data_IF_572051081316
#
_entry.id   IF_572051081316
#
_cell.length_a   1.000
_cell.length_b   1.000
_cell.length_c   1.000
_cell.angle_alpha   90.00
_cell.angle_beta   90.00
_cell.angle_gamma   90.00
#
_symmetry.space_group_name_H-M   'P 1'
#
loop_
_entity.id
_entity.type
_entity.pdbx_description
1 polymer ?
#
# COMPACT_ATOMS: atom_id res chain seq x y z
N UNK A 1 -24.28 -9.19 -9.27
CA UNK A 1 -22.44 -8.72 -8.87
C UNK A 1 -21.88 -8.88 -9.96
N UNK A 2 -21.68 -7.94 -10.09
CA UNK A 2 -20.66 -7.92 -10.99
C UNK A 2 -18.50 -7.64 -10.18
N UNK A 3 -18.10 -7.54 -10.80
CA UNK A 3 -16.12 -7.74 -10.68
C UNK A 3 -16.28 -6.32 -9.78
N UNK A 4 -17.00 -5.03 -9.71
CA UNK A 4 -16.66 -3.82 -9.38
C UNK A 4 -17.73 -4.35 -7.60
N UNK A 5 -18.65 -4.86 -8.06
CA UNK A 5 -19.71 -5.05 -6.85
C UNK A 5 -18.83 -6.34 -6.00
N UNK A 6 -17.72 -7.25 -6.52
CA UNK A 6 -17.60 -8.20 -5.58
C UNK A 6 -16.04 -7.54 -5.10
N UNK A 7 -15.47 -6.85 -5.80
CA UNK A 7 -14.59 -5.98 -5.43
C UNK A 7 -15.08 -4.54 -3.96
N UNK A 8 -15.66 -4.16 -4.18
CA UNK A 8 -16.39 -3.15 -3.00
C UNK A 8 -16.92 -4.22 -1.79
N UNK A 9 -17.29 -5.21 -2.25
CA UNK A 9 -17.63 -5.73 -0.96
C UNK A 9 -16.56 -6.04 0.15
N UNK A 10 -15.85 -6.70 -0.42
CA UNK A 10 -14.01 -6.82 -0.14
C UNK A 10 -13.48 -5.57 0.70
N UNK A 11 -13.60 -4.69 -0.40
CA UNK A 11 -12.17 -3.47 -0.04
C UNK A 11 -12.71 -2.56 1.42
N UNK A 12 -14.23 -2.46 1.36
CA UNK A 12 -14.28 -1.61 2.84
C UNK A 12 -14.07 -2.70 4.49
N UNK A 13 -14.03 -3.92 3.87
CA UNK A 13 -13.40 -4.67 5.31
C UNK A 13 -12.15 -4.98 4.87
N UNK A 14 -11.46 -4.33 4.29
CA UNK A 14 -9.96 -3.98 4.86
C UNK A 14 -9.71 -2.75 5.23
N UNK A 15 -10.23 -1.44 4.52
CA UNK A 15 -9.64 -0.54 4.59
C UNK A 15 -10.17 0.39 5.64
N UNK A 16 -11.62 0.25 6.23
CA UNK A 16 -12.77 0.54 7.26
C UNK A 16 -12.37 0.33 8.48
N UNK A 17 -11.64 -0.81 8.84
CA UNK A 17 -11.55 -1.27 10.18
C UNK A 17 -10.40 -1.99 10.86
N UNK A 18 -9.75 -2.54 9.18
CA UNK A 18 -8.33 -3.54 10.02
C UNK A 18 -7.30 -2.96 10.05
N UNK A 19 -6.92 -1.70 9.70
CA UNK A 19 -5.81 -1.14 9.79
C UNK A 19 -5.45 -0.22 11.02
N UNK A 20 -6.93 0.34 11.61
CA UNK A 20 -7.37 0.62 13.11
C UNK A 20 -7.54 -0.10 14.23
N UNK A 21 -8.18 -1.79 14.19
CA UNK A 21 -7.91 -2.67 14.62
C UNK A 21 -6.36 -3.33 14.80
N UNK A 22 -5.54 -3.31 13.93
CA UNK A 22 -4.47 -3.47 13.84
C UNK A 22 -3.52 -2.70 15.12
N UNK A 23 -3.53 -1.80 14.63
CA UNK A 23 -2.79 -0.41 15.53
C UNK A 23 -3.64 -0.22 17.17
N UNK A 24 -4.98 0.04 17.03
CA UNK A 24 -5.67 0.00 18.31
C UNK A 24 -4.30 -0.42 19.81
N UNK A 25 -4.94 -2.18 19.46
CA UNK A 25 -4.15 -2.64 21.18
C UNK A 25 -2.58 -2.00 21.43
N UNK A 26 -1.65 -1.52 20.52
CA UNK A 26 -0.50 -1.20 20.30
C UNK A 26 0.29 0.47 21.19
N UNK A 27 1.21 0.21 21.61
CA UNK A 27 1.64 1.15 22.03
C UNK A 27 2.37 2.35 21.06
N UNK A 28 2.73 3.60 20.44
CA UNK A 28 4.03 3.95 19.51
C UNK A 28 4.85 3.38 18.96
N UNK A 29 5.37 3.25 20.06
CA UNK A 29 6.84 2.23 20.19
C UNK A 29 6.84 1.21 19.42
N UNK A 30 5.27 0.04 19.83
CA UNK A 30 5.23 -1.24 19.44
C UNK A 30 4.95 -1.41 17.97
N UNK A 31 4.22 -0.28 17.49
CA UNK A 31 3.66 0.17 15.81
C UNK A 31 4.97 0.32 15.31
N UNK A 32 6.08 0.79 15.34
CA UNK A 32 7.26 1.40 14.96
C UNK A 32 8.41 0.73 15.43
N UNK A 33 8.33 -0.48 16.34
CA UNK A 33 9.48 -1.28 17.04
C UNK A 33 9.39 -2.64 15.99
N UNK A 34 10.36 -2.98 15.67
CA UNK A 34 10.76 -4.53 14.90
C UNK A 34 10.34 -5.65 16.37
N UNK A 35 8.87 -7.11 15.64
CA UNK A 35 8.75 -7.47 16.75
C UNK A 35 9.56 -8.97 17.14
N UNK A 36 10.15 -9.09 16.08
CA UNK A 36 11.69 -9.79 16.22
C UNK A 36 12.77 -9.72 14.82
N UNK A 37 13.91 -9.82 15.09
CA UNK A 37 14.78 -9.44 13.73
C UNK A 37 14.16 -9.95 12.62
N UNK A 38 14.56 -9.42 11.68
CA UNK A 38 14.51 -9.55 10.26
C UNK A 38 12.67 -9.82 10.08
N UNK A 39 11.82 -9.36 10.95
CA UNK A 39 10.21 -9.10 10.39
C UNK A 39 10.19 -7.83 10.00
N UNK A 40 9.15 -7.13 9.50
CA UNK A 40 9.11 -5.85 9.24
C UNK A 40 7.99 -4.78 10.64
N UNK A 41 8.20 -3.84 11.07
CA UNK A 41 7.38 -3.28 11.76
C UNK A 41 5.99 -2.64 11.42
N UNK A 42 4.57 -2.93 12.52
CA UNK A 42 3.56 -2.41 11.60
C UNK A 42 3.84 -1.04 10.99
N UNK A 43 4.00 0.08 11.73
CA UNK A 43 4.06 1.23 11.05
C UNK A 43 4.84 0.86 9.04
N UNK A 44 5.91 0.50 9.23
CA UNK A 44 6.08 0.09 7.71
C UNK A 44 5.32 -0.64 6.98
N UNK A 45 4.46 -1.93 7.32
CA UNK A 45 3.88 -3.14 6.84
C UNK A 45 2.52 -2.04 6.23
N UNK A 46 2.24 -0.98 6.85
CA UNK A 46 0.61 -0.44 6.74
C UNK A 46 1.43 1.17 5.74
N UNK A 47 2.70 1.47 5.62
CA UNK A 47 2.58 2.77 4.93
C UNK A 47 2.54 1.83 3.62
N UNK A 48 3.89 0.45 3.18
CA UNK A 48 4.07 0.00 1.95
C UNK A 48 2.95 -0.49 1.69
N UNK A 49 2.05 -1.50 1.82
CA UNK A 49 0.53 -1.71 1.44
C UNK A 49 -0.12 -0.36 0.90
N UNK A 50 -0.13 0.62 1.43
CA UNK A 50 -0.64 1.81 0.64
C UNK A 50 -0.33 2.34 0.14
N UNK A 51 1.13 2.37 0.00
CA UNK A 51 2.10 3.38 -1.29
C UNK A 51 1.63 1.82 -2.55
N UNK A 52 1.85 0.94 -2.48
CA UNK A 52 1.39 -0.01 -3.84
C UNK A 52 0.32 0.10 -3.92
N UNK A 53 -0.87 0.21 -3.23
CA UNK A 53 -1.97 0.53 -3.43
C UNK A 53 -2.10 2.04 -4.27
N UNK A 54 -1.73 3.10 -3.81
CA UNK A 54 -2.00 4.17 -4.42
C UNK A 54 -1.00 4.38 -5.75
N UNK A 55 0.33 3.46 -5.78
CA UNK A 55 0.45 3.49 -7.31
C UNK A 55 -0.35 2.20 -8.27
N UNK A 56 -0.76 1.77 -7.87
CA UNK A 56 -1.37 0.68 -8.41
C UNK A 56 -2.80 0.85 -9.22
N UNK A 57 -3.62 2.35 -7.91
CA UNK A 57 -4.86 2.48 -8.35
C UNK A 57 -5.00 3.82 -9.30
N UNK A 58 -4.10 4.66 -8.51
CA UNK A 58 -3.81 6.09 -9.16
C UNK A 58 -3.44 5.79 -10.85
N UNK A 59 -2.05 5.89 -10.93
CA UNK A 59 -0.86 5.35 -11.89
C UNK A 59 -0.96 4.47 -12.77
N UNK A 60 -1.49 3.54 -12.52
CA UNK A 60 -1.86 1.82 -13.41
C UNK A 60 -2.91 2.11 -14.26
N UNK A 61 -4.35 2.19 -12.93
CA UNK A 61 -5.39 2.05 -13.45
C UNK A 61 -6.08 3.39 -14.07
N UNK A 62 -6.36 4.57 -13.16
CA UNK A 62 -6.92 5.65 -13.45
C UNK A 62 -6.22 6.46 -13.65
N UNK A 63 -4.57 6.13 -14.06
CA UNK A 63 -4.04 7.55 -14.76
C UNK A 63 -4.02 9.16 -14.27
N UNK A 64 -3.88 9.18 -12.67
CA UNK A 64 -4.04 10.41 -12.51
C UNK A 64 -3.01 10.84 -11.42
N UNK A 65 -2.52 11.95 -10.99
CA UNK A 65 -1.78 11.99 -9.85
C UNK A 65 -2.09 11.03 -8.37
N UNK A 66 -1.03 10.50 -8.11
CA UNK A 66 -1.07 10.05 -6.69
C UNK A 66 -1.60 10.91 -5.62
N UNK A 67 -2.16 9.87 -4.70
CA UNK A 67 -2.73 10.73 -3.18
C UNK A 67 -1.66 11.22 -2.64
N UNK A 68 -0.14 10.27 -2.72
CA UNK A 68 1.01 10.82 -2.11
C UNK A 68 1.37 12.29 -2.41
N UNK A 69 1.23 12.65 -3.95
CA UNK A 69 1.21 14.16 -4.39
C UNK A 69 0.39 15.25 -4.07
N UNK A 70 -0.30 15.05 -2.54
CA UNK A 70 -1.41 16.15 -2.28
C UNK A 70 0.15 16.18 -1.05
N UNK A 71 1.31 16.28 -0.75
CA UNK A 71 1.78 16.71 -0.09
C UNK A 71 2.53 15.90 1.56
N UNK A 72 1.93 14.71 0.94
CA UNK A 72 1.94 13.38 1.91
C UNK A 72 3.38 12.77 2.50
N UNK A 73 4.16 13.41 1.50
CA UNK A 73 5.78 13.27 2.14
C UNK A 73 6.22 13.80 3.55
N UNK A 74 5.71 15.31 3.15
CA UNK A 74 6.16 16.52 4.34
C UNK A 74 5.18 15.48 5.55
N UNK A 75 4.15 15.58 5.72
CA UNK A 75 3.21 14.84 6.64
C UNK A 75 3.35 13.87 7.21
N UNK A 76 3.86 13.05 6.39
CA UNK A 76 4.34 11.94 6.91
C UNK A 76 5.70 11.89 7.46
N UNK A 77 6.63 12.79 7.24
CA UNK A 77 7.46 13.10 7.84
C UNK A 77 8.86 11.94 7.06
N UNK A 78 8.69 11.65 5.91
CA UNK A 78 9.48 10.65 5.76
C UNK A 78 9.76 11.25 3.80
N UNK A 79 11.28 11.18 3.86
CA UNK A 79 11.69 11.69 2.13
C UNK A 79 11.63 10.39 1.20
N UNK A 80 10.97 9.43 1.19
CA UNK A 80 10.99 8.45 0.35
C UNK A 80 9.44 7.95 -0.46
N UNK A 81 9.70 8.49 -1.76
CA UNK A 81 8.38 8.04 -3.41
C UNK A 81 8.12 7.27 -3.53
N UNK A 82 9.13 6.21 -3.22
CA UNK A 82 9.23 4.71 -3.62
C UNK A 82 7.88 3.85 -2.88
N UNK A 83 7.74 2.93 -3.07
CA UNK A 83 6.59 2.04 -2.18
C UNK A 83 7.80 1.63 -1.39
N UNK A 84 8.84 1.16 -1.19
CA UNK A 84 9.72 0.52 0.00
C UNK A 84 10.28 -0.48 0.08
N UNK A 85 9.77 -1.39 -0.99
CA UNK A 85 10.27 -2.88 -1.58
C UNK A 85 11.79 -2.50 -1.89
N UNK A 86 12.73 -3.02 -1.43
CA UNK A 86 14.33 -3.41 -1.13
C UNK A 86 14.80 -2.75 -0.46
N UNK A 87 13.78 -2.47 0.16
CA UNK A 87 14.57 -1.69 1.87
C UNK A 87 15.38 -2.88 3.02
N UNK A 88 16.61 -2.40 3.12
CA UNK A 88 17.28 -2.72 4.25
C UNK A 88 16.48 -2.84 5.83
N UNK A 89 17.06 -3.49 6.96
CA UNK A 89 16.11 -3.32 7.98
C UNK A 89 16.96 -1.93 8.65
N UNK A 90 17.63 -1.81 8.42
CA UNK A 90 18.86 -0.50 8.58
C UNK A 90 17.62 0.48 8.22
N UNK A 91 17.40 0.57 7.05
CA UNK A 91 16.09 1.58 6.55
C UNK A 91 14.96 1.76 6.84
N UNK A 92 14.75 0.30 7.03
CA UNK A 92 12.85 -0.03 7.45
C UNK A 92 13.29 0.91 9.24
N UNK A 93 14.06 0.48 9.87
CA UNK A 93 14.36 1.44 11.15
C UNK A 93 14.38 2.92 11.27
N UNK A 94 15.30 2.91 10.42
CA UNK A 94 15.17 4.59 10.26
C UNK A 94 13.60 5.53 10.09
N UNK A 95 13.27 4.65 8.58
CA UNK A 95 12.15 4.77 8.21
C UNK A 95 11.09 4.89 9.53
N UNK A 96 10.76 3.73 10.54
CA UNK A 96 10.23 3.58 11.65
C UNK A 96 10.40 4.83 12.47
N UNK A 97 11.56 5.16 12.84
CA UNK A 97 12.18 6.61 13.47
C UNK A 97 11.26 7.67 13.11
N UNK A 98 10.95 7.89 11.96
CA UNK A 98 10.80 9.08 11.51
C UNK A 98 8.98 9.36 11.25
N UNK A 99 8.62 9.00 10.61
CA UNK A 99 7.29 8.54 10.15
C UNK A 99 6.19 9.12 11.37
N UNK A 100 5.32 10.15 10.88
CA UNK A 100 4.03 10.02 11.81
C UNK A 100 3.09 9.31 11.66
N UNK A 101 2.87 8.70 13.07
CA UNK A 101 1.59 7.63 12.90
C UNK A 101 0.43 8.30 12.42
N UNK A 102 0.20 9.90 12.85
CA UNK A 102 -1.39 10.08 13.15
C UNK A 102 -1.71 10.35 11.08
N UNK A 103 -0.13 10.87 10.76
CA UNK A 103 -0.58 11.17 9.32
C UNK A 103 -0.31 9.87 8.81
N UNK A 104 0.52 8.95 8.87
CA UNK A 104 0.03 7.70 8.39
C UNK A 104 -1.37 7.34 8.63
N UNK A 105 -2.12 7.57 9.44
CA UNK A 105 -3.27 6.54 9.50
C UNK A 105 -4.08 7.68 8.66
N UNK A 106 -3.87 9.05 8.51
CA UNK A 106 -4.51 9.64 7.38
C UNK A 106 -4.34 9.45 5.49
N UNK A 107 -2.96 9.35 5.89
CA UNK A 107 -2.94 8.86 4.17
C UNK A 107 -3.44 7.55 4.41
N UNK A 108 -3.37 6.16 4.98
CA UNK A 108 -4.10 5.05 4.70
C UNK A 108 -5.56 5.62 4.15
N UNK A 109 -6.32 6.65 5.49
CA UNK A 109 -7.67 6.92 5.05
C UNK A 109 -7.72 7.78 3.33
N UNK A 110 -6.53 8.44 3.23
CA UNK A 110 -6.86 8.66 1.84
C UNK A 110 -6.79 8.61 0.72
N UNK A 111 -5.89 7.21 0.70
CA UNK A 111 -5.50 6.31 -0.43
C UNK A 111 -6.88 5.63 -0.39
N UNK A 112 -7.88 5.13 0.66
CA UNK A 112 -9.06 4.75 0.86
C UNK A 112 -10.39 5.51 0.09
N UNK A 113 -10.26 6.68 0.53
CA UNK A 113 -11.56 7.41 0.01
C UNK A 113 -11.07 7.74 -1.56
N UNK A 114 -9.54 7.84 -2.10
CA UNK A 114 -9.49 7.79 -3.29
C UNK A 114 -9.94 6.67 -4.39
N UNK A 115 -9.34 5.16 -3.88
CA UNK A 115 -10.04 4.21 -4.62
C UNK A 115 -11.33 4.08 -4.62
N UNK A 116 -12.01 4.04 -3.46
CA UNK A 116 -13.55 4.61 -3.76
C UNK A 116 -13.60 4.89 -4.87
N UNK A 117 -13.58 6.46 -5.00
CA UNK A 117 -13.91 7.66 -5.38
C UNK A 117 -13.74 6.94 -7.42
N UNK A 118 -13.02 5.60 -7.13
CA UNK A 118 -12.91 5.13 -8.79
C UNK A 118 -13.54 4.40 -9.32
N UNK A 119 -14.96 4.12 -8.43
CA UNK A 119 -15.86 2.79 -8.82
C UNK A 119 -16.48 3.36 -9.95
N UNK A 120 -17.27 4.50 -10.26
CA UNK A 120 -17.53 4.99 -11.87
C UNK A 120 -16.54 4.85 -12.49
N UNK A 121 -15.16 4.99 -12.87
CA UNK A 121 -14.05 5.00 -13.82
C UNK A 121 -13.98 3.43 -13.82
N UNK A 122 -13.99 2.48 -13.09
CA UNK A 122 -13.71 1.12 -12.76
C UNK A 122 -15.03 0.38 -13.28
N UNK A 123 -16.19 0.97 -13.33
CA UNK A 123 -17.24 0.11 -14.29
C UNK A 123 -17.05 0.90 -16.08
N UNK A 124 -16.72 1.75 -16.05
CA UNK A 124 -16.65 1.94 -17.38
C UNK A 124 -15.23 1.16 -18.13
N UNK A 125 -14.28 1.19 -16.98
CA UNK A 125 -13.24 0.31 -17.80
C UNK A 125 -12.94 -1.28 -18.32
N UNK A 126 -12.34 -1.28 -19.30
CA UNK A 126 -12.18 -2.85 -19.98
C UNK A 126 -10.47 -2.88 -18.80
N UNK A 127 -11.40 -3.86 -17.61
CA UNK A 127 -10.77 -5.05 -16.73
C UNK A 127 -10.06 -6.14 -17.06
N UNK A 128 -9.69 -6.50 -18.44
CA UNK A 128 -9.42 -7.62 -18.89
C UNK A 128 -8.26 -7.06 -19.80
N UNK A 129 -8.23 -6.03 -20.48
CA UNK A 129 -7.20 -4.91 -20.91
C UNK A 129 -5.81 -4.91 -20.08
N UNK A 130 -4.58 -4.97 -20.47
CA UNK A 130 -3.36 -4.64 -20.25
C UNK A 130 -3.27 -3.48 -19.66
N UNK A 131 -2.30 -3.54 -18.65
CA UNK A 131 -1.70 -1.52 -18.27
C UNK A 131 -0.60 -1.92 -19.30
N UNK A 132 -0.97 -0.43 -19.95
CA UNK A 132 0.17 -0.64 -21.18
C UNK A 132 1.71 -0.39 -20.55
N UNK A 133 2.75 -1.48 -21.07
CA UNK A 133 4.02 -1.73 -20.47
C UNK A 133 5.04 0.11 -20.35
N UNK A 134 4.64 0.66 -21.40
CA UNK A 134 5.68 1.84 -21.10
C UNK A 134 5.46 2.62 -19.91
N UNK A 135 3.80 2.93 -19.65
CA UNK A 135 2.98 2.98 -18.77
C UNK A 135 3.32 3.18 -17.23
N UNK A 136 3.57 1.97 -16.90
CA UNK A 136 4.50 1.00 -16.01
C UNK A 136 5.90 1.15 -15.90
N UNK A 137 6.57 1.03 -16.71
CA UNK A 137 8.09 1.39 -16.30
C UNK A 137 8.53 3.35 -16.63
N UNK A 138 7.44 3.80 -17.04
CA UNK A 138 7.69 5.08 -16.77
C UNK A 138 7.17 5.65 -15.24
N UNK A 139 6.17 5.33 -14.73
CA UNK A 139 5.64 5.32 -13.15
C UNK A 139 6.68 5.10 -12.28
N UNK A 140 7.05 3.90 -12.46
CA UNK A 140 8.19 2.92 -11.84
C UNK A 140 9.60 3.57 -11.58
N UNK A 141 9.92 4.48 -12.98
CA UNK A 141 10.99 4.60 -12.84
C UNK A 141 11.51 6.20 -13.01
N UNK A 142 10.77 6.47 -13.99
CA UNK A 142 10.92 8.20 -14.55
C UNK A 142 10.09 8.51 -13.12
N UNK A 143 8.61 8.31 -12.48
CA UNK A 143 8.36 9.48 -11.73
C UNK A 143 8.61 7.88 -10.23
N UNK A 144 9.86 7.28 -9.85
CA UNK A 144 10.33 6.96 -8.75
C UNK A 144 9.19 6.00 -7.83
N UNK A 145 8.67 5.58 -8.34
CA UNK A 145 7.91 4.27 -7.44
C UNK A 145 8.36 3.51 -7.16
N UNK A 146 8.98 3.32 -7.64
CA UNK A 146 10.17 1.66 -7.45
C UNK A 146 11.28 2.17 -7.43
N UNK A 147 12.28 1.81 -6.54
CA UNK A 147 13.81 1.90 -6.00
C UNK A 147 14.30 1.61 -7.35
N UNK A 148 15.80 1.58 -8.27
CA UNK A 148 16.49 1.18 -8.46
C UNK A 148 16.94 -0.25 -8.41
N UNK A 149 17.25 -0.43 -6.89
CA UNK A 149 17.75 -1.79 -6.16
C UNK A 149 16.58 -2.77 -6.74
N UNK A 150 15.08 -2.30 -6.52
CA UNK A 150 14.26 -3.84 -7.24
C UNK A 150 13.59 -3.37 -8.49
N UNK A 151 14.73 -3.11 -9.13
CA UNK A 151 13.95 -3.37 -10.49
C UNK A 151 13.21 -4.67 -11.00
N UNK A 152 13.44 -5.62 -10.10
CA UNK A 152 12.77 -6.77 -10.52
C UNK A 152 10.90 -6.06 -10.12
N UNK A 153 10.90 -5.52 -9.45
CA UNK A 153 9.15 -5.47 -8.78
C UNK A 153 8.46 -3.95 -10.37
N UNK A 154 9.57 -3.79 -11.10
CA UNK A 154 9.43 -2.86 -12.49
C UNK A 154 8.79 -3.87 -13.29
N UNK A 155 9.20 -4.91 -13.38
CA UNK A 155 9.60 -5.83 -14.82
C UNK A 155 8.39 -6.92 -14.18
N UNK A 156 7.87 -7.42 -12.62
CA UNK A 156 6.92 -8.19 -12.14
C UNK A 156 5.21 -7.24 -12.75
N UNK A 157 5.48 -5.79 -12.78
CA UNK A 157 4.30 -5.62 -13.20
C UNK A 157 4.40 -5.36 -14.54
N UNK A 158 5.24 -4.83 -15.47
CA UNK A 158 5.58 -4.72 -16.82
C UNK A 158 4.77 -5.93 -17.54
N UNK A 159 4.82 -7.17 -16.95
CA UNK A 159 4.71 -8.64 -17.35
C UNK A 159 3.25 -8.78 -18.03
N UNK A 160 2.75 -7.48 -18.40
CA UNK A 160 1.25 -7.63 -19.04
C UNK A 160 0.23 -8.06 -17.89
N UNK A 161 -0.35 -7.01 -17.17
CA UNK A 161 -1.04 -7.67 -15.56
C UNK A 161 -2.30 -6.10 -16.48
N UNK A 162 -3.16 -7.35 -16.12
CA UNK A 162 -4.37 -6.92 -16.67
C UNK A 162 -4.63 -5.55 -15.26
N UNK A 163 -5.53 -4.34 -15.81
CA UNK A 163 -6.43 -3.81 -14.68
C UNK A 163 -7.37 -4.34 -13.43
N UNK A 164 -8.28 -5.33 -13.87
CA UNK A 164 -8.39 -6.00 -13.18
C UNK A 164 -7.80 -7.10 -12.29
N UNK A 165 -6.62 -7.32 -12.91
CA UNK A 165 -5.49 -8.37 -11.87
C UNK A 165 -4.95 -6.91 -10.98
N UNK A 166 -4.34 -5.46 -11.40
CA UNK A 166 -3.82 -4.18 -10.49
C UNK A 166 -4.74 -4.06 -9.54
N UNK A 167 -6.16 -3.96 -9.82
CA UNK A 167 -7.39 -3.47 -8.65
C UNK A 167 -7.18 -4.95 -7.73
N UNK A 168 -7.22 -5.93 -8.19
CA UNK A 168 -7.52 -6.72 -7.39
C UNK A 168 -6.24 -7.48 -6.64
N UNK A 169 -5.04 -7.18 -6.89
CA UNK A 169 -3.97 -7.35 -6.39
C UNK A 169 -3.39 -6.28 -5.27
N UNK A 170 -3.03 -5.32 -5.75
CA UNK A 170 -2.68 -3.74 -5.66
C UNK A 170 -3.42 -3.38 -4.00
N UNK A 171 -4.93 -3.14 -4.40
CA UNK A 171 -5.83 -2.89 -3.44
C UNK A 171 -6.53 -4.06 -2.71
N UNK A 172 -6.48 -5.26 -2.39
CA UNK A 172 -6.90 -6.04 -2.06
C UNK A 172 -5.86 -7.37 -1.41
N UNK A 173 -5.06 -8.14 -2.53
CA UNK A 173 -4.68 -9.35 -1.73
C UNK A 173 -3.45 -8.97 -1.26
N UNK A 174 -2.37 -7.82 -1.97
CA UNK A 174 -1.15 -7.35 -0.81
C UNK A 174 -1.46 -6.54 0.29
N UNK A 175 -2.40 -5.42 0.56
CA UNK A 175 -2.98 -5.09 1.69
C UNK A 175 -3.01 -6.69 2.34
N UNK A 176 -3.91 -7.53 2.42
CA UNK A 176 -4.07 -8.55 3.12
C UNK A 176 -2.79 -9.08 3.38
N UNK A 177 -2.10 -9.29 2.53
CA UNK A 177 -0.77 -10.22 3.31
C UNK A 177 -0.18 -9.40 4.20
N UNK A 178 -0.04 -7.81 3.99
CA UNK A 178 0.39 -7.03 4.92
C UNK A 178 -0.12 -6.96 6.37
N UNK A 179 -1.23 -7.02 6.33
CA UNK A 179 -2.29 -7.22 7.42
C UNK A 179 -2.20 -8.49 8.09
N UNK A 180 -2.18 -9.76 7.62
CA UNK A 180 -2.03 -10.77 8.27
C UNK A 180 -0.50 -10.68 8.96
N UNK A 181 0.37 -10.50 7.87
CA UNK A 181 2.14 -10.25 8.74
C UNK A 181 2.14 -9.04 10.18
N UNK A 182 0.88 -8.34 10.22
CA UNK A 182 0.94 -7.24 10.87
C UNK A 182 -0.28 -7.94 12.17
N UNK A 183 -0.90 -8.47 12.18
CA UNK A 183 -1.21 -9.49 13.17
C UNK A 183 -0.64 -10.22 13.53
N UNK A 184 0.21 -11.32 12.64
CA UNK A 184 1.53 -11.92 13.54
C UNK A 184 2.37 -11.24 14.42
N UNK A 185 2.89 -9.60 13.51
CA UNK A 185 3.87 -8.89 14.09
C UNK A 185 3.30 -8.57 16.05
N UNK A 186 1.77 -8.17 16.06
CA UNK A 186 0.95 -8.16 16.60
C UNK A 186 0.75 -9.12 18.62
N UNK A 187 0.72 -10.53 17.41
CA UNK A 187 0.47 -11.35 18.30
C UNK A 187 1.96 -12.19 19.71
N UNK A 188 3.51 -11.89 18.20
CA UNK A 188 4.33 -12.01 18.69
C UNK A 188 4.82 -11.08 20.20
N UNK A 189 3.95 -9.34 20.31
CA UNK A 189 3.92 -8.66 21.38
C UNK A 189 3.41 -9.18 22.41
N UNK A 190 2.62 -9.88 22.79
CA UNK A 190 1.75 -10.38 23.47
C UNK A 190 0.21 -10.15 23.76
N UNK A 191 -0.07 -9.59 22.55
CA UNK A 191 -1.63 -8.90 21.90
C UNK A 191 -2.49 -10.17 21.34
N UNK A 192 -3.25 -10.64 21.89
CA UNK A 192 -4.18 -12.27 21.13
C UNK A 192 -5.23 -11.61 20.69
N UNK A 193 -5.30 -12.37 19.10
CA UNK A 193 -6.44 -12.42 18.54
C UNK A 193 -8.26 -12.17 19.41
N UNK A 194 -9.07 -11.10 19.37
CA UNK A 194 -10.22 -11.35 19.62
C UNK A 194 -11.31 -12.42 18.75
#
# INVERSE_FOLDING_TARGET
MDAVDFWLLRYESVHGFLIDELIRPLSPEQVRGRPVPGMNPIAWLIWHAMRIEDVGMNRFVADRPQVLDDGWLKRLAVPRRDVGTGMTDAQVDDFCASVDLEALAGYCRAVTRASLDLVPTLRGLDLAAPVPEERVRHVCTAEGAVDPGASWLTDFWAGGRSRGWIVLQTSLLHVYGHYFEGLTARGLRGTRAR
#
